data_IF_099574687757
#
_entry.id   IF_099574687757
#
_cell.length_a   1.000
_cell.length_b   1.000
_cell.length_c   1.000
_cell.angle_alpha   90.00
_cell.angle_beta   90.00
_cell.angle_gamma   90.00
#
_symmetry.space_group_name_H-M   'P 1'
#
loop_
_entity.id
_entity.type
_entity.pdbx_description
1 polymer ?
#
# COMPACT_ATOMS: atom_id res chain seq x y z
N UNK A 1 -8.31 1.91 4.82
CA UNK A 1 -7.56 0.64 5.58
C UNK A 1 -5.53 1.07 6.14
N UNK A 2 -4.88 1.90 5.45
CA UNK A 2 -3.69 2.58 5.79
C UNK A 2 -4.13 3.22 6.76
N UNK A 3 -4.41 4.75 5.78
CA UNK A 3 -5.48 5.71 7.15
C UNK A 3 -5.13 5.36 8.18
N UNK A 4 -6.77 4.41 8.38
CA UNK A 4 -6.44 4.07 9.96
C UNK A 4 -5.85 3.24 10.94
N UNK A 5 -4.65 2.68 10.03
CA UNK A 5 -3.64 2.16 10.72
C UNK A 5 -2.53 2.68 10.84
N UNK A 6 -2.23 3.90 10.12
CA UNK A 6 -1.25 4.91 10.63
C UNK A 6 -1.60 5.84 11.98
N UNK A 7 -3.04 5.87 12.02
CA UNK A 7 -3.70 7.01 13.03
C UNK A 7 -3.05 6.35 14.19
N UNK A 8 -3.35 4.85 14.22
CA UNK A 8 -3.35 3.63 15.29
C UNK A 8 -2.48 3.74 16.14
N UNK A 9 -1.54 3.41 14.97
CA UNK A 9 -0.29 3.73 15.28
C UNK A 9 0.79 4.30 15.83
N UNK A 10 1.41 3.58 17.33
CA UNK A 10 2.56 4.17 18.45
C UNK A 10 3.94 4.74 18.24
N UNK A 11 4.04 4.35 16.37
CA UNK A 11 5.39 4.51 15.85
C UNK A 11 5.33 5.60 14.43
N UNK A 12 3.75 5.84 14.16
CA UNK A 12 3.88 6.38 13.20
C UNK A 12 2.64 7.59 13.53
N UNK A 13 3.10 9.10 12.48
CA UNK A 13 2.17 9.78 12.82
C UNK A 13 1.42 9.85 11.22
N UNK A 14 0.10 10.44 11.26
CA UNK A 14 -0.44 10.98 9.71
C UNK A 14 -0.37 12.56 9.69
N UNK A 15 0.86 12.04 9.03
CA UNK A 15 1.46 13.65 8.40
C UNK A 15 0.46 14.51 7.39
N UNK A 16 0.63 13.53 6.16
CA UNK A 16 -0.23 14.03 4.86
C UNK A 16 -1.01 13.16 4.72
N UNK A 17 -2.02 13.63 3.61
CA UNK A 17 -2.57 12.77 2.66
C UNK A 17 -2.77 13.70 1.53
N UNK A 18 -1.88 12.57 0.37
CA UNK A 18 -1.99 13.26 -1.06
C UNK A 18 -3.28 12.83 -1.99
N UNK A 19 -4.07 13.15 -2.69
CA UNK A 19 -4.82 12.82 -4.11
C UNK A 19 -5.21 13.74 -4.80
N UNK A 20 -5.51 13.83 -6.04
CA UNK A 20 -5.77 14.25 -7.02
C UNK A 20 -7.41 14.94 -7.10
N UNK A 21 -8.06 13.95 -6.83
CA UNK A 21 -9.56 14.12 -6.13
C UNK A 21 -9.54 15.11 -5.16
N UNK A 22 -10.05 16.53 -4.97
CA UNK A 22 -10.18 17.64 -4.06
C UNK A 22 -11.50 16.99 -2.78
N UNK A 23 -12.23 16.69 -3.64
CA UNK A 23 -13.68 16.12 -2.64
C UNK A 23 -13.17 14.78 -1.81
N UNK A 24 -12.45 13.77 -2.42
CA UNK A 24 -11.63 13.00 -1.83
C UNK A 24 -11.06 13.52 -0.77
N UNK A 25 -9.87 13.98 -1.27
CA UNK A 25 -9.27 14.50 -0.05
C UNK A 25 -9.70 15.42 1.18
N UNK A 26 -10.65 15.84 0.71
CA UNK A 26 -11.50 17.05 1.91
C UNK A 26 -12.12 15.84 2.84
N UNK A 27 -12.85 15.05 2.01
CA UNK A 27 -13.44 14.08 3.02
C UNK A 27 -12.61 12.87 3.86
N UNK A 28 -11.26 12.81 3.04
CA UNK A 28 -10.58 11.80 4.04
C UNK A 28 -9.39 13.11 5.00
N UNK A 29 -9.69 14.14 5.21
CA UNK A 29 -9.02 15.16 5.59
C UNK A 29 -9.52 15.13 6.63
N UNK A 30 -11.14 15.15 6.72
CA UNK A 30 -12.12 15.21 7.84
C UNK A 30 -12.56 14.36 8.64
N UNK A 31 -12.08 12.93 8.28
CA UNK A 31 -12.27 11.75 9.17
C UNK A 31 -11.20 11.36 9.86
N UNK A 32 -9.66 11.62 8.99
CA UNK A 32 -8.45 10.91 9.25
C UNK A 32 -7.25 12.55 10.25
N UNK A 33 -7.98 13.53 9.97
CA UNK A 33 -7.12 14.71 10.01
C UNK A 33 -5.74 14.66 10.28
N UNK A 34 -5.09 14.35 9.04
CA UNK A 34 -3.53 15.02 8.98
C UNK A 34 -3.80 15.90 9.30
N UNK A 35 -1.72 15.66 9.56
CA UNK A 35 -1.39 17.51 9.97
C UNK A 35 -1.56 18.22 7.84
N UNK A 36 -1.62 18.16 7.18
CA UNK A 36 -1.65 18.45 5.72
C UNK A 36 -2.35 18.11 4.53
N UNK A 37 -2.42 18.07 4.07
CA UNK A 37 -3.00 17.84 2.41
C UNK A 37 -2.38 18.21 1.28
N UNK A 38 -2.64 17.55 0.72
CA UNK A 38 -1.62 18.02 -0.71
C UNK A 38 -2.63 18.18 -2.23
N UNK A 39 -2.57 18.12 -3.42
CA UNK A 39 -3.10 17.76 -4.48
C UNK A 39 -2.06 17.51 -5.77
N UNK A 40 -0.86 17.37 -5.26
CA UNK A 40 0.70 17.42 -5.94
C UNK A 40 1.45 16.49 -5.71
N UNK A 41 1.88 15.08 -5.99
CA UNK A 41 2.72 14.46 -5.30
C UNK A 41 3.76 14.85 -5.03
N UNK A 42 4.95 15.48 -6.15
CA UNK A 42 5.81 15.83 -6.15
C UNK A 42 5.85 17.13 -4.87
N UNK A 43 4.74 18.17 -4.50
CA UNK A 43 4.79 19.17 -3.39
C UNK A 43 5.06 18.06 -2.13
N UNK A 44 4.38 17.10 -1.98
CA UNK A 44 4.07 16.81 -0.88
C UNK A 44 5.64 15.66 -1.05
N UNK A 45 6.46 14.99 -1.79
CA UNK A 45 7.44 14.54 -1.63
C UNK A 45 8.66 15.53 -1.22
N UNK A 46 8.52 17.36 -1.42
CA UNK A 46 9.37 18.02 -0.91
C UNK A 46 9.37 18.38 0.24
N UNK A 47 8.38 17.44 0.93
CA UNK A 47 8.24 18.04 2.44
C UNK A 47 9.08 17.28 3.12
N UNK A 48 10.32 17.80 3.74
CA UNK A 48 11.38 17.57 4.71
C UNK A 48 10.53 16.70 6.36
N UNK A 49 9.40 16.90 6.59
CA UNK A 49 8.73 16.47 7.56
C UNK A 49 8.29 14.80 7.47
N UNK A 50 8.49 14.59 6.08
CA UNK A 50 7.47 13.51 5.84
C UNK A 50 8.93 12.26 5.46
N UNK A 51 8.98 10.83 6.19
CA UNK A 51 10.25 9.99 5.93
C UNK A 51 9.95 8.91 5.24
N UNK A 52 8.29 8.73 4.93
CA UNK A 52 7.73 7.30 4.31
C UNK A 52 6.30 7.88 3.68
N UNK A 53 6.23 7.22 2.65
CA UNK A 53 4.79 7.33 2.26
C UNK A 53 4.26 5.64 1.92
N UNK A 54 2.85 5.67 1.77
CA UNK A 54 1.81 4.70 1.35
C UNK A 54 1.52 5.01 0.30
N UNK A 55 1.66 3.77 -0.99
CA UNK A 55 1.09 3.88 -2.20
C UNK A 55 0.29 2.99 -2.56
N UNK A 56 -0.98 3.76 -2.14
CA UNK A 56 -2.41 3.04 -2.45
C UNK A 56 -3.56 3.01 -3.98
N UNK A 57 -2.68 3.54 -4.17
CA UNK A 57 -3.70 4.06 -5.82
C UNK A 57 -3.72 3.07 -6.50
N UNK A 58 -3.77 3.09 -7.91
CA UNK A 58 -4.44 2.40 -9.11
C UNK A 58 -2.26 1.89 -9.65
N UNK A 59 -2.60 0.40 -9.65
CA UNK A 59 -1.57 -0.38 -9.61
C UNK A 59 -0.70 -0.18 -11.44
N UNK A 60 -1.28 0.79 -11.77
CA UNK A 60 -0.89 0.99 -13.51
C UNK A 60 0.12 2.07 -12.76
N UNK A 61 -0.10 3.15 -11.43
CA UNK A 61 1.10 4.11 -11.24
C UNK A 61 1.46 4.15 -9.90
N UNK A 62 2.10 2.24 -9.68
CA UNK A 62 2.36 2.38 -8.28
C UNK A 62 4.19 2.08 -8.79
N UNK A 63 4.94 1.62 -10.02
CA UNK A 63 6.15 1.45 -10.32
C UNK A 63 6.69 3.26 -10.38
N UNK A 64 5.80 4.12 -11.20
CA UNK A 64 6.39 5.37 -11.36
C UNK A 64 6.40 6.07 -10.02
N UNK A 65 5.17 6.15 -9.06
CA UNK A 65 5.43 6.61 -7.88
C UNK A 65 6.34 6.23 -6.95
N UNK A 66 6.39 5.07 -6.74
CA UNK A 66 7.54 4.66 -6.23
C UNK A 66 8.86 5.09 -6.51
N UNK A 67 9.38 4.72 -7.50
CA UNK A 67 10.22 5.58 -8.06
C UNK A 67 10.64 7.20 -7.37
N UNK A 68 9.15 8.10 -7.62
CA UNK A 68 9.67 9.41 -7.51
C UNK A 68 9.97 9.31 -6.18
N UNK A 69 9.62 8.42 -5.34
CA UNK A 69 9.47 8.63 -3.68
C UNK A 69 11.57 8.33 -2.99
N UNK A 70 11.50 7.39 -3.92
CA UNK A 70 12.74 6.44 -3.59
C UNK A 70 13.94 7.81 -4.16
N UNK A 71 13.39 8.69 -5.28
CA UNK A 71 14.41 9.54 -5.78
C UNK A 71 14.79 11.01 -4.58
N UNK A 72 13.35 10.79 -4.43
CA UNK A 72 13.34 12.23 -2.87
C UNK A 72 13.63 11.24 -1.38
N UNK A 73 14.41 10.51 -1.89
CA UNK A 73 14.62 10.04 -0.32
C UNK A 73 13.90 9.35 0.25
N UNK A 74 12.85 9.03 0.35
CA UNK A 74 11.51 8.23 1.02
C UNK A 74 11.74 7.19 0.87
N UNK A 75 11.20 6.70 2.35
CA UNK A 75 10.64 5.07 2.40
C UNK A 75 9.67 4.84 1.89
N UNK A 76 9.26 3.81 1.44
CA UNK A 76 8.07 3.31 0.29
C UNK A 76 7.19 1.72 0.92
N UNK A 77 5.89 2.26 1.12
CA UNK A 77 5.45 1.05 1.02
C UNK A 77 4.48 1.21 0.00
N UNK A 78 4.04 0.24 -0.91
CA UNK A 78 3.48 0.27 -1.83
C UNK A 78 2.18 -1.05 -2.04
N UNK A 79 0.93 -0.69 -2.15
CA UNK A 79 -0.11 -1.56 -2.15
C UNK A 79 0.47 -2.70 -3.33
N UNK A 80 -0.24 -3.74 -3.24
CA UNK A 80 0.00 -4.78 -4.49
C UNK A 80 -1.25 -4.95 -5.23
N UNK A 81 -1.26 -5.23 -6.60
CA UNK A 81 0.39 -5.61 -7.08
C UNK A 81 1.65 -4.58 -7.50
N UNK A 82 3.25 -4.73 -7.52
CA UNK A 82 3.88 -3.93 -7.75
C UNK A 82 3.58 -3.29 -9.13
N UNK A 83 3.68 -3.80 -9.89
CA UNK A 83 3.60 -2.82 -11.08
C UNK A 83 2.72 -4.10 -11.94
N UNK A 84 2.56 -3.75 -13.20
CA UNK A 84 1.52 -4.71 -14.42
C UNK A 84 2.74 -5.29 -15.36
N UNK A 85 4.09 -5.18 -15.01
CA UNK A 85 5.05 -6.05 -15.54
C UNK A 85 6.10 -5.85 -14.85
N UNK A 86 6.67 -7.12 -15.29
CA UNK A 86 7.84 -7.74 -13.89
C UNK A 86 9.26 -6.74 -14.54
N UNK A 87 9.60 -6.12 -15.85
CA UNK A 87 10.49 -5.62 -16.12
C UNK A 87 10.29 -4.18 -15.35
N UNK A 88 9.40 -3.71 -15.16
CA UNK A 88 9.08 -2.53 -14.40
C UNK A 88 9.56 -2.65 -13.13
N UNK A 89 9.37 -3.88 -12.27
CA UNK A 89 9.30 -4.12 -11.10
C UNK A 89 10.79 -4.45 -10.70
N UNK A 90 11.38 -5.29 -11.51
CA UNK A 90 12.86 -5.38 -11.59
C UNK A 90 14.11 -4.04 -12.06
N UNK A 91 12.99 -3.02 -12.50
CA UNK A 91 13.70 -1.84 -13.03
C UNK A 91 14.20 -1.00 -10.73
N UNK A 92 12.58 -1.06 -10.66
CA UNK A 92 12.72 -0.09 -9.89
C UNK A 92 13.72 -0.54 -8.46
N UNK A 93 13.51 -2.46 -8.69
CA UNK A 93 14.37 -3.18 -7.38
C UNK A 93 15.61 -2.85 -7.72
N UNK A 94 16.42 -2.53 -8.20
CA UNK A 94 17.85 -1.98 -8.70
C UNK A 94 17.81 -0.84 -8.01
N UNK A 95 17.09 0.59 -8.18
CA UNK A 95 17.21 1.74 -7.61
C UNK A 95 16.57 1.64 -6.01
N UNK A 96 15.82 0.97 -5.24
CA UNK A 96 15.61 0.44 -4.16
C UNK A 96 16.77 -0.13 -3.74
N UNK A 97 17.81 -1.07 -4.23
CA UNK A 97 18.81 -1.43 -3.47
C UNK A 97 19.98 -0.77 -3.65
N UNK A 98 20.36 0.59 -4.57
CA UNK A 98 21.04 1.34 -4.29
C UNK A 98 20.72 2.66 -3.45
N UNK A 99 19.52 2.95 -3.20
CA UNK A 99 18.75 4.10 -2.43
C UNK A 99 19.41 4.04 -0.74
N UNK A 100 19.47 2.83 -0.66
CA UNK A 100 19.55 2.27 1.00
C UNK A 100 18.29 2.47 1.89
N UNK A 101 17.15 2.57 1.32
CA UNK A 101 16.10 2.84 1.35
C UNK A 101 15.22 1.61 2.07
N UNK A 102 14.44 1.65 3.22
CA UNK A 102 13.19 0.50 3.18
C UNK A 102 11.94 0.88 2.05
N UNK A 103 11.72 -0.02 1.44
CA UNK A 103 11.24 -0.50 0.64
C UNK A 103 9.55 -1.87 0.98
N UNK A 104 8.47 -1.62 0.58
CA UNK A 104 7.93 -3.05 0.80
C UNK A 104 6.76 -2.99 0.43
N UNK A 105 6.33 -4.41 -0.39
CA UNK A 105 5.14 -4.36 -1.16
C UNK A 105 4.31 -4.99 0.55
N UNK A 106 3.06 -4.52 0.22
CA UNK A 106 1.37 -4.59 1.02
C UNK A 106 1.05 -6.27 1.23
N UNK A 107 2.02 -7.10 1.09
CA UNK A 107 1.49 -8.34 1.01
C UNK A 107 0.89 -8.46 2.51
N UNK A 108 0.03 -8.10 2.84
CA UNK A 108 -0.37 -8.05 4.36
C UNK A 108 -0.28 -9.15 5.29
N UNK A 109 -1.10 -10.66 4.20
CA UNK A 109 -0.60 -11.59 4.59
C UNK A 109 0.49 -12.50 5.17
N UNK A 110 0.92 -12.00 5.20
CA UNK A 110 2.70 -12.21 5.18
C UNK A 110 2.82 -12.11 6.85
N UNK A 111 1.88 -11.10 7.29
CA UNK A 111 2.28 -10.74 9.10
C UNK A 111 0.57 -11.38 9.43
N UNK A 112 0.05 -12.05 9.03
CA UNK A 112 -1.15 -12.84 9.78
C UNK A 112 -0.49 -13.63 10.63
N UNK A 113 -0.68 -13.73 12.22
CA UNK A 113 -0.09 -15.00 12.74
C UNK A 113 -0.35 -16.88 12.40
N UNK A 114 -1.34 -17.03 11.65
CA UNK A 114 -1.25 -18.41 11.58
C UNK A 114 -0.39 -18.32 9.99
N UNK A 115 -0.34 -17.80 9.39
CA UNK A 115 0.37 -17.82 8.14
C UNK A 115 1.44 -17.79 8.87
N UNK A 116 2.01 -16.81 9.48
CA UNK A 116 3.86 -16.79 10.55
C UNK A 116 3.87 -18.04 11.37
N UNK A 117 2.68 -18.50 11.99
CA UNK A 117 2.61 -19.86 12.58
C UNK A 117 2.80 -20.44 12.06
N UNK A 118 2.46 -21.13 10.58
CA UNK A 118 2.48 -22.04 9.22
C UNK A 118 4.00 -22.17 9.39
N UNK A 119 4.42 -21.19 8.63
CA UNK A 119 5.62 -20.93 7.97
C UNK A 119 6.89 -21.63 9.05
N UNK A 120 6.64 -21.44 10.31
CA UNK A 120 7.35 -21.70 11.53
C UNK A 120 7.28 -23.26 11.44
N UNK A 121 6.15 -23.61 12.10
CA UNK A 121 5.83 -25.05 12.02
C UNK A 121 6.69 -25.62 10.65
N UNK A 122 5.96 -25.58 9.75
CA UNK A 122 6.48 -26.03 7.96
C UNK A 122 8.20 -25.66 8.29
N UNK A 123 9.05 -25.13 9.18
CA UNK A 123 10.31 -25.34 8.96
C UNK A 123 11.21 -26.05 9.96
N UNK A 124 10.50 -25.97 10.86
CA UNK A 124 10.95 -26.57 12.32
C UNK A 124 10.15 -27.79 13.27
N UNK A 125 9.32 -28.30 12.73
CA UNK A 125 8.68 -29.13 13.64
C UNK A 125 7.67 -29.96 12.37
N UNK A 126 7.38 -29.69 11.60
CA UNK A 126 6.59 -30.65 10.08
C UNK A 126 7.50 -31.66 9.66
N UNK A 127 8.51 -31.68 9.70
CA UNK A 127 9.57 -33.03 9.04
C UNK A 127 9.78 -32.19 7.72
N UNK A 128 9.52 -33.15 6.74
CA UNK A 128 9.57 -33.29 5.49
C UNK A 128 8.39 -33.47 4.32
N UNK A 129 8.31 -31.99 4.13
CA UNK A 129 6.76 -31.67 3.21
C UNK A 129 6.68 -32.73 1.69
N UNK A 130 5.72 -33.48 1.77
CA UNK A 130 5.66 -34.55 0.91
C UNK A 130 4.39 -33.82 -0.53
N UNK A 131 3.81 -33.11 -0.15
CA UNK A 131 2.64 -32.78 -0.71
C UNK A 131 1.97 -31.12 -0.54
N UNK A 132 1.68 -30.38 -1.08
CA UNK A 132 0.78 -29.06 -0.29
C UNK A 132 -0.14 -28.72 -1.77
N UNK A 133 -1.40 -29.08 -1.18
CA UNK A 133 -2.71 -28.48 -1.86
C UNK A 133 -3.19 -26.92 -1.26
N UNK A 134 -3.43 -26.38 -1.93
CA UNK A 134 -4.23 -25.04 -1.60
C UNK A 134 -5.00 -24.53 -2.86
N UNK A 135 -6.39 -24.00 -2.08
CA UNK A 135 -7.68 -23.70 -2.66
C UNK A 135 -7.49 -22.20 -2.13
N UNK A 136 -7.47 -21.02 -3.31
CA UNK A 136 -7.97 -19.75 -3.76
C UNK A 136 -9.13 -19.69 -3.92
N UNK A 137 -10.10 -19.02 -3.11
CA UNK A 137 -11.47 -18.85 -3.41
C UNK A 137 -11.50 -17.44 -3.95
N UNK A 138 -11.26 -16.26 -4.89
CA UNK A 138 -11.75 -14.85 -4.99
C UNK A 138 -12.94 -14.52 -5.77
N UNK A 139 -14.06 -13.99 -5.05
CA UNK A 139 -15.50 -13.47 -5.23
C UNK A 139 -15.02 -12.20 -5.89
N UNK A 140 -14.93 -11.73 -7.30
CA UNK A 140 -15.53 -10.64 -7.65
C UNK A 140 -16.96 -9.72 -7.25
N UNK A 141 -17.54 -10.91 -6.48
CA UNK A 141 -19.35 -10.08 -6.44
C UNK A 141 -19.10 -9.75 -4.85
N UNK A 142 -19.52 -8.72 -4.89
CA UNK A 142 -19.89 -7.70 -3.23
C UNK A 142 -20.95 -8.60 -3.31
N UNK A 143 -20.94 -9.40 -2.10
CA UNK A 143 -22.21 -9.87 -1.76
C UNK A 143 -23.17 -8.81 -1.03
N UNK A 144 -24.40 -8.34 -1.04
CA UNK A 144 -24.98 -7.72 0.02
C UNK A 144 -25.11 -7.73 1.04
N UNK A 145 -24.72 -8.92 1.68
CA UNK A 145 -24.79 -8.68 3.16
C UNK A 145 -23.02 -8.57 3.39
N UNK A 146 -22.48 -8.44 2.79
CA UNK A 146 -21.22 -7.87 3.11
C UNK A 146 -20.44 -6.32 3.42
N UNK A 147 -21.40 -5.56 3.20
CA UNK A 147 -21.00 -4.46 3.44
C UNK A 147 -20.42 -3.64 4.64
N UNK A 148 -21.04 -4.71 6.10
CA UNK A 148 -20.62 -4.15 7.41
C UNK A 148 -18.95 -5.32 7.30
N UNK A 149 -18.56 -5.38 6.45
CA UNK A 149 -17.67 -6.47 6.10
C UNK A 149 -16.83 -5.83 5.32
N UNK A 150 -16.56 -4.76 4.11
CA UNK A 150 -16.02 -4.63 3.37
C UNK A 150 -16.34 -2.82 2.96
N UNK A 151 -15.11 -1.88 3.09
CA UNK A 151 -15.81 -0.52 2.77
C UNK A 151 -16.55 -0.40 1.83
N UNK A 152 -17.44 0.38 1.77
CA UNK A 152 -18.24 0.80 0.27
C UNK A 152 -17.03 1.57 -0.78
N UNK A 153 -16.63 1.60 -1.67
CA UNK A 153 -15.59 2.29 -2.38
C UNK A 153 -16.19 3.58 -2.66
N UNK A 154 -15.28 5.00 -1.99
CA UNK A 154 -16.08 5.81 -2.43
C UNK A 154 -15.54 6.31 -3.83
N UNK A 155 -16.38 6.73 -4.95
CA UNK A 155 -16.10 7.51 -5.70
C UNK A 155 -15.82 9.08 -6.07
N UNK A 156 -15.25 9.40 -7.10
CA UNK A 156 -15.30 11.12 -7.06
C UNK A 156 -15.06 10.75 -8.71
N UNK A 157 -15.68 12.18 -9.26
CA UNK A 157 -15.87 12.28 -10.40
C UNK A 157 -14.40 13.31 -11.05
N UNK A 158 -13.61 13.73 -10.16
CA UNK A 158 -12.06 14.54 -9.96
C UNK A 158 -10.89 13.15 -10.03
N UNK A 159 -11.64 11.51 -9.90
CA UNK A 159 -11.05 10.84 -9.88
C UNK A 159 -9.80 10.26 -11.21
N UNK A 160 -8.91 10.20 -11.24
CA UNK A 160 -8.06 10.20 -12.61
C UNK A 160 -8.23 8.29 -12.30
N UNK A 161 -8.46 8.12 -13.44
CA UNK A 161 -8.33 6.62 -13.84
C UNK A 161 -7.59 6.32 -15.03
N UNK A 162 -6.46 4.79 -14.89
CA UNK A 162 -6.14 4.02 -15.77
C UNK A 162 -6.59 4.62 -17.12
N UNK A 163 -5.62 4.51 -17.88
CA UNK A 163 -5.70 5.12 -19.37
C UNK A 163 -6.27 3.31 -20.20
#
# INVERSE_FOLDING_TARGET
AHLEATRKARNAELVAICDVAEDLLARMAAIHMPVRTYTRYDAMLADPEIDAVIIGVADQYHVALAQQAIDAGKHVLVEKPLGVSIEECETLRADVQASGLVFQVGNNRRFDPGVAFARTFIREQMGQVMALKAWYYDSFYRYTMTDNLQPIPLASAAAQRPA
#
